data_IF_853099790800
#
_entry.id   IF_853099790800
#
_cell.length_a   1.000
_cell.length_b   1.000
_cell.length_c   1.000
_cell.angle_alpha   90.00
_cell.angle_beta   90.00
_cell.angle_gamma   90.00
#
_symmetry.space_group_name_H-M   'P 1'
#
loop_
_entity.id
_entity.type
_entity.pdbx_description
1 polymer ?
#
# COMPACT_ATOMS: atom_id res chain seq x y z
N UNK A 1 -23.89 20.98 -22.32
CA UNK A 1 -23.01 20.45 -23.34
C UNK A 1 -23.58 20.98 -24.56
N UNK A 2 -22.44 21.74 -25.36
CA UNK A 2 -22.08 22.40 -26.89
C UNK A 2 -22.44 21.07 -27.69
N UNK A 3 -23.59 21.28 -28.66
CA UNK A 3 -23.16 20.38 -29.52
C UNK A 3 -22.04 20.24 -30.59
N UNK A 4 -21.29 19.01 -31.24
CA UNK A 4 -20.40 18.85 -32.27
C UNK A 4 -20.30 19.65 -33.05
N UNK A 5 -19.36 20.45 -33.27
CA UNK A 5 -19.56 21.70 -34.54
C UNK A 5 -19.10 21.06 -35.43
N UNK A 6 -19.29 21.13 -37.02
CA UNK A 6 -18.94 20.77 -37.38
C UNK A 6 -17.91 20.47 -38.49
N UNK A 7 -17.64 21.90 -37.82
CA UNK A 7 -16.24 22.76 -39.03
C UNK A 7 -14.92 22.62 -37.68
N UNK A 8 -13.75 22.50 -38.37
CA UNK A 8 -12.57 22.33 -37.80
C UNK A 8 -12.32 23.44 -36.43
N UNK A 9 -12.89 23.55 -35.34
CA UNK A 9 -12.36 24.32 -34.39
C UNK A 9 -11.08 24.11 -33.62
N UNK A 10 -10.52 25.35 -32.85
CA UNK A 10 -9.71 25.45 -31.86
C UNK A 10 -10.19 24.30 -31.06
N UNK A 11 -9.48 23.41 -30.51
CA UNK A 11 -9.55 22.23 -29.24
C UNK A 11 -10.00 23.07 -27.89
N UNK A 12 -10.97 23.14 -26.94
CA UNK A 12 -11.24 23.83 -25.68
C UNK A 12 -11.75 22.60 -24.51
N UNK A 13 -11.05 23.30 -23.49
CA UNK A 13 -10.60 22.58 -21.98
C UNK A 13 -12.23 22.67 -21.63
N UNK A 14 -12.78 22.06 -20.89
CA UNK A 14 -14.24 22.28 -20.67
C UNK A 14 -14.77 21.58 -19.47
N UNK A 15 -14.92 22.03 -18.47
CA UNK A 15 -15.06 21.10 -16.93
C UNK A 15 -16.41 20.35 -17.14
N UNK A 16 -15.96 18.88 -17.55
CA UNK A 16 -17.07 17.64 -17.63
C UNK A 16 -18.08 17.42 -16.36
N UNK A 17 -18.20 18.24 -15.69
CA UNK A 17 -18.87 18.04 -13.97
C UNK A 17 -20.05 19.30 -13.86
N UNK A 18 -20.60 20.25 -15.27
CA UNK A 18 -21.09 21.15 -14.67
C UNK A 18 -21.41 20.75 -16.37
N UNK A 19 -23.41 21.45 -16.37
CA UNK A 19 -23.88 21.10 -17.81
C UNK A 19 -22.74 22.37 -18.75
N UNK A 20 -22.55 23.41 -18.34
CA UNK A 20 -22.46 24.92 -19.26
C UNK A 20 -20.63 24.51 -19.03
N UNK A 21 -19.85 23.68 -18.53
CA UNK A 21 -18.82 23.92 -19.10
C UNK A 21 -17.92 24.32 -18.47
N UNK A 22 -18.93 25.42 -17.53
CA UNK A 22 -17.75 26.08 -16.76
C UNK A 22 -17.04 25.44 -14.95
N UNK A 23 -15.70 25.75 -14.97
CA UNK A 23 -15.03 25.41 -13.28
C UNK A 23 -15.58 25.67 -12.88
N UNK A 24 -16.21 24.92 -11.31
CA UNK A 24 -17.13 25.52 -10.14
C UNK A 24 -16.42 24.43 -9.11
N UNK A 25 -15.58 25.35 -8.12
CA UNK A 25 -14.87 24.79 -7.12
C UNK A 25 -15.66 24.38 -6.34
N UNK A 26 -17.04 24.18 -6.41
CA UNK A 26 -17.95 23.15 -5.58
C UNK A 26 -17.82 22.29 -6.21
N UNK A 27 -18.34 22.18 -7.48
CA UNK A 27 -18.01 20.60 -8.19
C UNK A 27 -16.66 19.85 -8.15
N UNK A 28 -15.99 20.37 -7.96
CA UNK A 28 -14.38 20.12 -8.19
C UNK A 28 -13.95 19.61 -6.65
N UNK A 29 -14.49 19.73 -5.70
CA UNK A 29 -14.54 19.32 -4.38
C UNK A 29 -15.48 18.29 -4.44
N UNK A 30 -16.48 18.39 -4.33
CA UNK A 30 -17.14 17.14 -4.45
C UNK A 30 -17.30 16.06 -5.18
N UNK A 31 -16.57 16.47 -6.14
CA UNK A 31 -15.81 15.26 -7.23
C UNK A 31 -14.74 14.83 -6.49
N UNK A 32 -13.44 15.29 -5.72
CA UNK A 32 -12.28 14.99 -5.17
C UNK A 32 -12.92 14.12 -3.46
N UNK A 33 -14.21 14.68 -2.96
CA UNK A 33 -14.33 13.90 -1.67
C UNK A 33 -15.04 12.70 -2.66
N UNK A 34 -16.03 12.13 -3.61
CA UNK A 34 -16.56 10.97 -3.54
C UNK A 34 -15.23 10.19 -4.46
N UNK A 35 -14.24 10.64 -4.86
CA UNK A 35 -13.09 9.96 -4.60
C UNK A 35 -12.67 9.05 -3.48
N UNK A 36 -12.59 9.85 -2.58
CA UNK A 36 -12.22 9.12 -1.76
C UNK A 36 -12.45 8.19 -0.66
N UNK A 37 -13.79 8.29 -1.02
CA UNK A 37 -14.51 6.85 -0.46
C UNK A 37 -14.48 5.72 -1.29
N UNK A 38 -14.06 5.64 -2.54
CA UNK A 38 -13.38 4.55 -3.24
C UNK A 38 -12.37 3.83 -3.20
N UNK A 39 -10.99 4.75 -2.46
CA UNK A 39 -10.08 4.12 -1.82
C UNK A 39 -10.29 3.53 -0.24
N UNK A 40 -10.38 2.02 -0.57
CA UNK A 40 -10.51 0.95 0.59
C UNK A 40 -9.70 1.61 2.06
N UNK A 41 -10.51 1.99 2.95
CA UNK A 41 -9.86 2.75 4.01
C UNK A 41 -9.59 1.96 5.27
N UNK A 42 -9.97 0.20 4.84
CA UNK A 42 -9.89 -0.28 6.08
C UNK A 42 -9.01 -1.79 6.29
N UNK A 43 -8.13 -1.60 5.26
CA UNK A 43 -6.94 -3.15 5.15
C UNK A 43 -6.21 -3.08 6.39
N UNK A 44 -5.77 -1.70 7.21
CA UNK A 44 -4.77 -1.36 8.28
C UNK A 44 -4.97 -1.27 9.59
N UNK A 45 -4.40 -1.79 10.72
CA UNK A 45 -4.77 -1.43 11.80
C UNK A 45 -3.94 0.06 12.33
N UNK A 46 -4.17 1.49 11.54
CA UNK A 46 -3.92 2.28 11.83
C UNK A 46 -3.43 3.09 13.26
N UNK A 47 -4.17 2.29 13.98
CA UNK A 47 -4.12 3.00 15.41
C UNK A 47 -3.50 2.32 16.53
N UNK A 48 -3.09 1.04 15.59
CA UNK A 48 -1.99 0.01 16.53
C UNK A 48 -0.08 0.81 16.14
N UNK A 49 -0.54 1.01 14.06
CA UNK A 49 0.66 1.59 13.85
C UNK A 49 1.44 2.87 14.52
N UNK A 50 0.02 3.61 14.98
CA UNK A 50 0.16 5.14 16.01
C UNK A 50 0.66 5.14 16.60
N UNK A 51 0.44 4.13 17.72
CA UNK A 51 0.30 3.64 19.38
C UNK A 51 1.44 3.05 19.28
N UNK A 52 2.69 2.39 18.32
CA UNK A 52 3.72 1.99 18.56
C UNK A 52 4.87 2.61 19.00
N UNK A 53 5.58 2.62 19.87
CA UNK A 53 6.27 3.57 20.86
C UNK A 53 7.87 3.06 20.22
N UNK A 54 8.26 2.70 19.42
CA UNK A 54 9.62 2.26 19.05
C UNK A 54 10.19 3.51 17.98
N UNK A 55 11.21 2.94 17.73
CA UNK A 55 11.91 3.89 16.28
C UNK A 55 11.46 4.16 15.45
N UNK A 56 11.58 5.33 15.04
CA UNK A 56 10.63 5.87 13.96
C UNK A 56 11.13 4.96 12.60
N UNK A 57 12.20 4.63 12.51
CA UNK A 57 12.37 4.29 11.26
C UNK A 57 11.73 2.70 11.00
N UNK A 58 11.59 1.56 12.10
CA UNK A 58 10.77 1.15 11.93
C UNK A 58 8.96 1.43 11.53
N UNK A 59 8.06 2.55 12.21
CA UNK A 59 7.11 3.01 12.12
C UNK A 59 6.63 3.35 10.74
N UNK A 60 8.00 4.16 10.10
CA UNK A 60 7.61 4.26 8.88
C UNK A 60 7.61 2.91 7.96
N UNK A 61 8.62 1.68 7.82
CA UNK A 61 8.80 0.69 7.75
C UNK A 61 7.32 -0.07 7.77
N UNK A 62 6.36 -0.17 8.76
CA UNK A 62 5.61 -1.21 9.16
C UNK A 62 4.36 0.12 8.19
N UNK A 63 3.94 1.36 8.24
CA UNK A 63 3.89 2.25 7.47
C UNK A 63 3.44 1.97 5.49
N UNK A 64 4.62 1.80 5.47
CA UNK A 64 5.23 1.06 4.36
C UNK A 64 4.29 0.05 3.97
N UNK A 65 4.44 -1.02 4.95
CA UNK A 65 3.99 -2.39 4.93
C UNK A 65 2.42 -2.75 4.83
N UNK A 66 1.73 -1.61 5.73
CA UNK A 66 0.19 -1.66 5.46
C UNK A 66 -0.13 -0.83 4.51
N UNK A 67 0.37 -0.37 3.72
CA UNK A 67 -0.24 0.51 1.95
C UNK A 67 0.32 -0.42 1.55
N UNK A 68 0.78 -1.51 1.52
CA UNK A 68 1.41 -2.25 0.41
C UNK A 68 2.22 -1.69 -0.25
N UNK A 69 3.19 -0.75 0.02
CA UNK A 69 4.35 -0.56 -0.91
C UNK A 69 5.53 -0.35 -0.47
N UNK A 70 5.73 -1.48 -0.19
CA UNK A 70 7.25 -2.09 0.32
C UNK A 70 7.68 -3.01 -1.26
N UNK A 71 8.16 -2.45 -1.65
CA UNK A 71 9.63 -3.03 -3.05
C UNK A 71 9.59 -4.49 -3.12
N UNK A 72 8.84 -5.40 -3.28
CA UNK A 72 8.83 -6.70 -3.32
C UNK A 72 8.94 -7.48 -4.69
N UNK A 73 9.58 -8.07 -5.22
CA UNK A 73 9.54 -8.75 -6.31
C UNK A 73 8.06 -8.90 -7.19
N UNK A 74 6.86 -9.08 -6.48
CA UNK A 74 5.80 -9.01 -7.23
C UNK A 74 5.34 -7.89 -7.81
N UNK A 75 5.80 -6.11 -6.72
CA UNK A 75 5.37 -4.77 -7.10
C UNK A 75 6.91 -5.22 -8.30
N UNK A 76 7.77 -5.52 -8.10
CA UNK A 76 8.91 -5.10 -8.95
C UNK A 76 8.51 -5.50 -10.51
N UNK A 77 7.42 -6.78 -10.63
CA UNK A 77 7.20 -7.34 -12.03
C UNK A 77 5.85 -6.77 -12.22
N UNK A 78 5.11 -6.17 -11.52
CA UNK A 78 3.83 -5.33 -11.67
C UNK A 78 4.22 -4.18 -12.34
N UNK A 79 5.40 -3.58 -12.08
CA UNK A 79 5.84 -2.00 -12.53
C UNK A 79 6.72 -2.42 -14.02
N UNK A 80 6.66 -3.85 -14.42
CA UNK A 80 7.80 -4.29 -15.55
C UNK A 80 9.14 -3.87 -15.37
N UNK A 81 9.76 -4.05 -14.07
CA UNK A 81 10.80 -3.62 -13.75
C UNK A 81 11.79 -5.53 -13.95
N UNK A 82 11.36 -5.77 -13.73
CA UNK A 82 11.84 -7.64 -13.63
C UNK A 82 10.73 -8.64 -14.26
N UNK A 83 11.13 -9.19 -14.86
CA UNK A 83 10.01 -10.75 -15.22
C UNK A 83 10.02 -11.47 -14.70
N UNK A 84 10.64 -11.70 -13.07
CA UNK A 84 10.63 -12.68 -12.57
C UNK A 84 10.11 -12.00 -10.83
N UNK A 85 8.86 -12.32 -10.58
CA UNK A 85 8.41 -12.12 -9.75
C UNK A 85 8.80 -13.31 -8.43
N UNK A 86 9.46 -14.36 -8.33
CA UNK A 86 9.96 -15.31 -7.24
C UNK A 86 10.56 -15.07 -6.47
N UNK A 87 10.83 -15.34 -5.12
CA UNK A 87 11.64 -15.02 -3.74
C UNK A 87 12.44 -15.16 -4.50
N UNK A 88 13.84 -14.85 -3.97
CA UNK A 88 15.64 -15.11 -4.22
C UNK A 88 15.62 -16.39 -3.54
N UNK A 89 14.98 -16.17 -2.34
CA UNK A 89 15.10 -17.18 -0.60
C UNK A 89 14.96 -18.48 -1.46
N UNK A 90 13.19 -18.54 -1.43
CA UNK A 90 12.61 -19.83 -1.62
C UNK A 90 12.41 -20.44 -3.46
N UNK A 91 12.67 -19.44 -3.85
CA UNK A 91 12.98 -19.74 -5.50
C UNK A 91 11.49 -20.00 -6.26
N UNK A 92 10.78 -20.44 -5.64
CA UNK A 92 9.58 -21.53 -5.72
C UNK A 92 7.87 -20.64 -5.86
N UNK A 93 8.26 -19.54 -4.79
CA UNK A 93 7.13 -19.04 -5.11
C UNK A 93 7.48 -17.59 -4.76
N UNK A 94 5.99 -16.82 -5.27
CA UNK A 94 5.76 -15.18 -5.51
C UNK A 94 6.03 -14.45 -4.57
N UNK A 95 7.24 -13.43 -4.39
CA UNK A 95 7.70 -12.55 -3.39
C UNK A 95 7.00 -11.67 -3.35
N UNK A 96 5.72 -11.76 -2.42
CA UNK A 96 4.67 -10.61 -2.00
C UNK A 96 5.49 -10.43 -0.50
N UNK A 97 4.38 -9.45 0.53
CA UNK A 97 4.56 -8.69 1.14
C UNK A 97 4.22 -10.16 3.01
N UNK A 98 3.17 -10.68 2.87
CA UNK A 98 3.09 -11.71 3.53
C UNK A 98 4.04 -13.07 2.97
N UNK A 99 4.45 -13.17 1.72
CA UNK A 99 5.46 -14.38 1.67
C UNK A 99 6.87 -13.53 2.46
N UNK A 100 7.39 -12.65 2.48
CA UNK A 100 8.51 -11.96 2.84
C UNK A 100 8.55 -11.79 4.35
N UNK A 101 7.18 -11.67 4.98
CA UNK A 101 7.20 -11.90 6.22
C UNK A 101 6.59 -12.99 7.15
N UNK A 102 5.92 -14.23 6.76
CA UNK A 102 5.33 -15.06 7.00
C UNK A 102 5.54 -16.82 6.34
N UNK A 103 5.32 -16.07 4.72
CA UNK A 103 5.41 -17.33 3.30
C UNK A 103 6.81 -18.07 3.30
N UNK A 104 7.65 -17.30 3.75
CA UNK A 104 9.47 -17.67 2.92
C UNK A 104 9.66 -18.50 4.31
N UNK A 105 10.09 -19.92 3.78
CA UNK A 105 11.16 -20.66 5.10
C UNK A 105 11.99 -20.12 5.31
N UNK A 106 12.78 -18.95 4.87
CA UNK A 106 13.50 -18.32 6.25
C UNK A 106 12.76 -17.15 7.06
N UNK A 107 11.57 -16.21 6.65
CA UNK A 107 10.97 -15.94 7.71
C UNK A 107 10.34 -16.76 8.78
N UNK A 108 9.81 -18.19 8.52
CA UNK A 108 9.41 -18.89 9.77
C UNK A 108 10.87 -18.98 10.41
N UNK A 109 11.97 -19.75 9.71
CA UNK A 109 13.21 -20.13 10.76
C UNK A 109 13.47 -18.93 11.48
N UNK A 110 13.53 -17.65 11.24
CA UNK A 110 13.54 -16.67 12.26
C UNK A 110 12.73 -16.38 12.87
N UNK A 111 11.34 -16.69 12.67
CA UNK A 111 9.99 -16.46 13.53
C UNK A 111 10.29 -17.40 14.78
N UNK A 112 10.72 -18.65 14.40
CA UNK A 112 10.80 -20.17 15.40
C UNK A 112 11.89 -19.41 16.61
N UNK A 113 13.40 -19.09 15.69
CA UNK A 113 14.09 -18.81 16.55
C UNK A 113 13.97 -17.96 17.59
N UNK A 114 13.38 -16.64 16.90
CA UNK A 114 12.80 -15.49 18.55
C UNK A 114 12.06 -16.34 19.27
N UNK A 115 11.30 -16.82 19.11
CA UNK A 115 9.87 -17.41 19.71
C UNK A 115 10.28 -18.34 20.83
N UNK A 116 11.44 -19.19 20.25
CA UNK A 116 12.42 -19.65 21.75
C UNK A 116 13.05 -19.03 22.69
N UNK A 117 13.48 -17.82 21.95
CA UNK A 117 13.93 -16.73 22.91
C UNK A 117 13.05 -16.09 23.93
N UNK A 118 12.00 -15.55 23.75
CA UNK A 118 11.50 -15.30 24.40
C UNK A 118 10.10 -15.98 25.31
N UNK A 119 10.52 -17.42 25.17
CA UNK A 119 9.91 -18.55 26.79
C UNK A 119 11.47 -18.42 27.61
N UNK A 120 12.17 -18.32 27.24
CA UNK A 120 13.69 -18.52 28.44
C UNK A 120 13.63 -17.97 29.13
N UNK A 121 13.40 -16.36 29.11
CA UNK A 121 13.73 -15.11 30.06
C UNK A 121 12.58 -15.15 31.16
N UNK A 122 11.64 -15.57 31.34
CA UNK A 122 10.89 -15.68 32.85
C UNK A 122 10.77 -16.93 33.55
N UNK A 123 12.11 -17.73 33.74
CA UNK A 123 12.11 -18.62 34.80
C UNK A 123 13.21 -18.59 35.92
N UNK A 124 13.69 -17.19 36.02
CA UNK A 124 14.63 -16.52 36.76
C UNK A 124 14.43 -15.04 37.65
N UNK A 125 12.94 -14.66 38.29
CA UNK A 125 13.05 -13.56 38.82
C UNK A 125 12.39 -13.42 40.22
N UNK A 126 12.95 -14.47 40.90
CA UNK A 126 12.45 -14.23 42.23
C UNK A 126 13.36 -13.61 43.19
N UNK A 127 12.95 -12.45 43.21
CA UNK A 127 13.61 -11.43 44.06
C UNK A 127 12.06 -10.02 44.52
#
# INVERSE_FOLDING_TARGET
>A
MEKPNAEPGDDKMIWGLEWDGRFRLKSAYNFAANLEEEEDAEEGNWKALWRWKGPNRIKHFLWLVLHGRVFTNKERARRNITTNSNCNHCKDCEESIEHIFRGCEKAKNLWETFRCKLTTTDANKSF
#
